data_IF_028706875456
#
_entry.id   IF_028706875456
#
_cell.length_a   1.000
_cell.length_b   1.000
_cell.length_c   1.000
_cell.angle_alpha   90.00
_cell.angle_beta   90.00
_cell.angle_gamma   90.00
#
_symmetry.space_group_name_H-M   'P 1'
#
loop_
_entity.id
_entity.type
_entity.pdbx_description
1 polymer ?
#
# COMPACT_ATOMS: atom_id res chain seq x y z
N UNK A 1 -13.43 20.41 6.73
CA UNK A 1 -12.24 19.79 5.52
C UNK A 1 -11.63 18.34 6.38
N UNK A 2 -12.05 17.77 7.27
CA UNK A 2 -11.76 16.63 8.07
C UNK A 2 -12.97 14.92 7.11
N UNK A 3 -13.78 15.50 7.30
CA UNK A 3 -14.63 14.58 6.14
C UNK A 3 -13.97 14.55 4.80
N UNK A 4 -13.88 15.38 4.19
CA UNK A 4 -13.47 15.64 2.68
C UNK A 4 -11.76 14.29 2.60
N UNK A 5 -11.15 14.75 3.66
CA UNK A 5 -9.48 14.81 3.64
C UNK A 5 -9.71 12.30 3.79
N UNK A 6 -10.95 12.45 4.96
CA UNK A 6 -11.26 11.08 5.12
C UNK A 6 -11.69 9.91 3.59
N UNK A 7 -12.68 10.63 3.27
CA UNK A 7 -13.77 10.02 2.09
C UNK A 7 -12.62 9.86 1.17
N UNK A 8 -11.99 10.71 0.50
CA UNK A 8 -10.44 10.85 -0.30
C UNK A 8 -9.45 9.56 0.42
N UNK A 9 -9.69 9.31 1.55
CA UNK A 9 -8.82 8.67 2.10
C UNK A 9 -9.11 6.95 1.91
N UNK A 10 -10.47 6.90 2.19
CA UNK A 10 -11.08 5.92 2.01
C UNK A 10 -11.06 5.51 0.46
N UNK A 11 -11.32 6.01 -0.43
CA UNK A 11 -11.26 5.80 -1.63
C UNK A 11 -9.95 5.51 -2.57
N UNK A 12 -8.97 5.76 -1.98
CA UNK A 12 -7.85 6.04 -2.21
C UNK A 12 -6.93 4.29 -1.57
N UNK A 13 -7.54 3.77 -0.22
CA UNK A 13 -8.18 2.61 0.49
C UNK A 13 -8.43 1.44 -0.79
N UNK A 14 -9.78 1.71 -0.82
CA UNK A 14 -10.59 0.70 -2.02
C UNK A 14 -9.76 0.57 -3.16
N UNK A 15 -9.12 1.49 -3.61
CA UNK A 15 -8.15 1.84 -5.03
C UNK A 15 -7.01 0.75 -4.65
N UNK A 16 -6.09 0.85 -3.76
CA UNK A 16 -5.17 0.06 -3.84
C UNK A 16 -5.03 -1.51 -2.99
N UNK A 17 -6.62 -1.10 -2.27
CA UNK A 17 -7.02 -2.95 -1.86
C UNK A 17 -7.02 -3.12 -3.04
N UNK A 18 -8.21 -2.96 -3.82
CA UNK A 18 -9.06 -3.49 -5.11
C UNK A 18 -7.60 -4.02 -5.75
N UNK A 19 -6.55 -2.77 -6.10
CA UNK A 19 -5.26 -3.21 -7.26
C UNK A 19 -5.11 -4.24 -6.16
N UNK A 20 -4.40 -4.24 -5.49
CA UNK A 20 -3.91 -5.35 -4.88
C UNK A 20 -4.64 -7.14 -4.33
N UNK A 21 -5.07 -6.83 -4.46
CA UNK A 21 -6.38 -8.17 -5.26
C UNK A 21 -6.50 -8.64 -6.70
N UNK A 22 -6.54 -7.81 -7.47
CA UNK A 22 -6.73 -8.27 -8.76
C UNK A 22 -5.25 -8.85 -9.67
N UNK A 23 -5.95 -9.69 -10.41
CA UNK A 23 -5.24 -10.85 -11.18
C UNK A 23 -4.19 -10.03 -11.88
N UNK A 24 -3.92 -9.01 -12.04
CA UNK A 24 -2.42 -8.30 -12.88
C UNK A 24 -1.69 -8.24 -11.72
N UNK A 25 -2.35 -7.88 -10.34
CA UNK A 25 -1.32 -7.32 -9.47
C UNK A 25 -0.58 -9.11 -8.87
N UNK A 26 -1.41 -9.84 -8.66
CA UNK A 26 -0.65 -11.47 -8.57
C UNK A 26 0.06 -11.59 -9.35
N UNK A 27 0.18 -11.86 -10.78
CA UNK A 27 0.63 -11.86 -12.00
C UNK A 27 1.89 -11.03 -12.04
N UNK A 28 2.15 -10.06 -11.53
CA UNK A 28 3.45 -9.31 -11.18
C UNK A 28 4.30 -9.41 -10.21
N UNK A 29 3.29 -9.71 -9.45
CA UNK A 29 4.31 -10.74 -8.17
C UNK A 29 4.57 -11.63 -8.36
N UNK A 30 4.22 -12.83 -8.70
CA UNK A 30 4.41 -14.08 -9.28
C UNK A 30 5.71 -14.04 -10.71
N UNK A 31 5.88 -12.90 -11.12
CA UNK A 31 7.32 -12.75 -12.44
C UNK A 31 8.07 -12.11 -11.68
N UNK A 32 7.77 -11.36 -10.46
CA UNK A 32 9.29 -11.04 -9.42
C UNK A 32 9.57 -11.64 -8.68
N UNK A 33 8.75 -12.55 -7.49
CA UNK A 33 9.31 -13.90 -6.68
C UNK A 33 8.73 -12.70 -5.67
N UNK A 34 7.89 -11.55 -5.78
CA UNK A 34 7.39 -11.30 -4.02
C UNK A 34 6.11 -11.19 -3.83
N UNK A 35 5.51 -12.78 -3.96
CA UNK A 35 4.19 -13.02 -3.70
C UNK A 35 3.66 -12.83 -2.08
N UNK A 36 5.26 -12.66 -1.12
CA UNK A 36 5.00 -12.72 0.71
C UNK A 36 4.41 -11.33 0.28
N UNK A 37 5.34 -10.41 -0.23
CA UNK A 37 5.62 -9.13 0.16
C UNK A 37 4.42 -8.55 -0.48
N UNK A 38 4.13 -8.72 -1.78
CA UNK A 38 2.46 -8.40 -1.93
C UNK A 38 0.88 -8.57 -1.29
N UNK A 39 1.22 -9.86 -1.03
CA UNK A 39 0.29 -10.70 0.27
C UNK A 39 0.14 -9.76 1.43
N UNK A 40 1.59 -9.55 2.18
CA UNK A 40 1.44 -8.28 3.51
C UNK A 40 1.05 -7.07 3.48
N UNK A 41 1.37 -6.67 2.27
CA UNK A 41 1.38 -5.32 1.91
C UNK A 41 -0.40 -5.25 1.95
N UNK A 42 -1.31 -5.84 1.47
CA UNK A 42 -2.51 -6.50 0.89
C UNK A 42 -3.30 -6.50 2.49
N UNK A 43 -2.49 -7.15 3.00
CA UNK A 43 -3.52 -7.77 4.33
C UNK A 43 -3.31 -6.41 5.43
N UNK A 44 -2.46 -5.72 5.52
CA UNK A 44 -1.93 -4.47 6.15
C UNK A 44 -2.47 -3.31 5.84
N UNK A 45 -2.91 -3.24 4.22
CA UNK A 45 -4.03 -1.91 3.99
C UNK A 45 -5.03 -2.14 4.62
N UNK A 46 -5.81 -3.57 4.46
CA UNK A 46 -6.87 -3.78 4.53
C UNK A 46 -7.30 -3.66 6.53
N UNK A 47 -6.04 -3.87 7.03
CA UNK A 47 -5.87 -3.74 8.84
C UNK A 47 -6.17 -2.26 8.59
N UNK A 48 -5.47 -1.94 8.18
CA UNK A 48 -5.56 -0.02 7.98
C UNK A 48 -6.80 0.66 7.51
N UNK A 49 -7.65 0.21 6.72
CA UNK A 49 -8.53 0.18 6.30
C UNK A 49 -9.82 0.18 7.26
N UNK A 50 -9.87 -0.87 7.79
CA UNK A 50 -10.73 -1.00 9.12
C UNK A 50 -10.62 -0.78 10.34
N UNK A 51 -9.45 -0.54 10.41
CA UNK A 51 -9.13 0.60 12.08
C UNK A 51 -9.66 2.07 11.28
N UNK A 52 -9.54 3.05 10.51
CA UNK A 52 -9.95 4.50 9.77
C UNK A 52 -11.42 4.05 9.92
N UNK A 53 -11.77 3.33 9.71
CA UNK A 53 -13.35 3.23 10.09
C UNK A 53 -14.26 2.78 11.36
N UNK A 54 -13.47 2.04 12.36
CA UNK A 54 -13.92 2.05 13.35
C UNK A 54 -12.95 3.34 14.59
N UNK A 55 -12.22 4.03 14.12
CA UNK A 55 -11.57 5.62 14.52
C UNK A 55 -12.46 6.64 14.28
N UNK A 56 -13.42 6.50 12.87
CA UNK A 56 -13.98 7.56 12.31
C UNK A 56 -15.52 7.81 14.12
N UNK A 57 -15.63 6.30 14.53
CA UNK A 57 -17.16 6.46 15.03
C UNK A 57 -16.84 6.89 16.81
N UNK A 58 -15.52 6.25 16.96
CA UNK A 58 -15.39 6.53 18.36
C UNK A 58 -14.66 8.67 18.97
N UNK A 59 -14.62 9.24 17.82
CA UNK A 59 -14.50 10.68 18.01
C UNK A 59 -13.40 11.00 18.82
N UNK A 60 -12.77 10.05 19.45
CA UNK A 60 -11.14 10.24 20.90
C UNK A 60 -10.01 10.74 20.25
N UNK A 61 -9.51 11.66 20.44
CA UNK A 61 -8.13 12.11 20.23
C UNK A 61 -7.63 12.42 18.41
N UNK A 62 -8.60 13.55 17.74
CA UNK A 62 -8.70 14.37 16.49
C UNK A 62 -6.73 14.39 15.99
N UNK A 63 -6.06 14.82 17.19
CA UNK A 63 -5.04 14.69 16.27
C UNK A 63 -4.18 13.79 16.03
N UNK A 64 -3.84 12.86 17.15
CA UNK A 64 -3.00 11.53 16.63
C UNK A 64 -3.72 10.85 15.78
N UNK A 65 -5.13 10.63 15.73
CA UNK A 65 -5.58 9.79 14.33
C UNK A 65 -5.51 10.84 12.96
N UNK A 66 -5.54 11.95 13.14
CA UNK A 66 -5.14 12.50 11.59
C UNK A 66 -3.82 12.74 11.32
N UNK A 67 -2.54 12.72 12.41
CA UNK A 67 -1.36 12.03 11.35
C UNK A 67 -1.09 10.80 11.27
N UNK A 68 -2.20 10.10 12.14
CA UNK A 68 -1.80 8.42 11.48
C UNK A 68 -2.90 8.49 9.99
N UNK A 69 -3.93 8.86 10.13
CA UNK A 69 -4.87 8.70 8.43
C UNK A 69 -4.20 9.29 7.78
N UNK A 70 -3.43 10.59 7.47
CA UNK A 70 -2.37 10.91 6.90
C UNK A 70 -1.20 10.11 6.62
N UNK A 71 -0.59 9.42 7.17
CA UNK A 71 0.60 8.29 7.14
C UNK A 71 0.00 7.42 6.27
N UNK A 72 -0.94 6.85 6.52
CA UNK A 72 -1.84 5.77 6.01
C UNK A 72 -2.36 5.71 4.89
N UNK A 73 -2.71 7.15 4.28
CA UNK A 73 -2.89 7.83 2.95
C UNK A 73 -1.98 7.86 2.33
N UNK A 74 -0.67 8.42 2.88
CA UNK A 74 0.95 8.71 2.02
C UNK A 74 1.08 7.69 1.28
N UNK A 75 0.98 6.22 2.16
CA UNK A 75 1.58 4.79 2.33
C UNK A 75 0.38 4.34 1.00
N UNK A 76 -0.70 4.55 1.27
CA UNK A 76 -1.44 3.71 0.17
C UNK A 76 -1.15 4.96 -1.14
N UNK A 77 -1.04 6.29 -1.82
CA UNK A 77 -0.55 6.43 -2.62
C UNK A 77 0.79 5.84 -2.92
N UNK A 78 1.69 5.68 -2.37
CA UNK A 78 3.12 5.14 -2.50
C UNK A 78 2.71 3.67 -2.73
N UNK A 79 1.86 3.15 -2.38
CA UNK A 79 1.39 1.65 -2.91
C UNK A 79 0.96 1.37 -4.29
N UNK A 80 0.03 2.65 -4.79
CA UNK A 80 -0.69 2.77 -5.91
C UNK A 80 0.52 3.43 -7.49
N UNK A 81 1.59 3.98 -6.70
CA UNK A 81 2.53 4.43 -7.76
C UNK A 81 3.39 3.87 -8.30
N UNK A 82 3.90 2.91 -7.15
CA UNK A 82 4.65 1.88 -7.16
C UNK A 82 3.91 0.79 -7.87
N UNK A 83 2.83 0.64 -7.93
CA UNK A 83 1.78 -0.57 -8.81
C UNK A 83 1.96 0.05 -10.14
N UNK A 84 1.23 0.94 -10.40
CA UNK A 84 1.05 1.69 -11.53
C UNK A 84 2.18 1.57 -12.78
N UNK A 85 3.36 2.40 -11.84
CA UNK A 85 4.46 1.57 -12.46
C UNK A 85 5.56 0.90 -12.92
N UNK A 86 5.19 -0.20 -12.05
CA UNK A 86 5.35 -1.68 -12.35
C UNK A 86 4.49 -2.36 -13.52
N UNK A 87 3.28 -2.18 -14.09
CA UNK A 87 2.56 -2.36 -14.83
C UNK A 87 2.96 -1.43 -16.27
N UNK A 88 3.50 -0.74 -16.01
CA UNK A 88 4.00 0.43 -17.52
C UNK A 88 5.33 -0.26 -17.57
N UNK A 89 6.31 -0.61 -16.68
CA UNK A 89 7.71 -1.35 -16.60
C UNK A 89 7.97 -2.64 -17.20
N UNK A 90 6.84 -3.46 -17.16
CA UNK A 90 6.10 -4.94 -17.15
C UNK A 90 5.07 -5.14 -18.66
N UNK A 91 4.33 -4.27 -19.09
CA UNK A 91 3.37 -4.48 -20.03
C UNK A 91 3.65 -4.32 -21.77
N UNK A 92 4.66 -4.10 -22.11
CA UNK A 92 5.57 -4.22 -22.87
C UNK A 92 6.34 -5.13 -23.66
N UNK A 93 6.28 -6.59 -24.48
CA UNK A 93 8.10 -6.95 -24.66
C UNK A 93 8.33 -6.50 -26.10
N UNK A 94 9.00 -6.16 -26.40
CA UNK A 94 10.03 -5.87 -27.29
C UNK A 94 11.44 -6.76 -27.03
N UNK A 95 12.29 -7.64 -27.93
CA UNK A 95 13.10 -8.31 -27.87
C UNK A 95 14.75 -7.51 -27.50
N UNK A 96 14.37 -6.34 -28.05
CA UNK A 96 15.86 -5.49 -27.50
C UNK A 96 15.69 -5.06 -26.25
N UNK A 97 15.29 -5.42 -25.63
CA UNK A 97 14.57 -4.94 -23.88
C UNK A 97 14.92 -6.09 -23.05
N UNK A 98 15.05 -7.07 -23.48
CA UNK A 98 16.09 -8.44 -22.64
C UNK A 98 15.98 -8.03 -21.41
N UNK A 99 17.46 -7.35 -21.49
CA UNK A 99 18.75 -7.43 -20.24
C UNK A 99 18.11 -5.98 -19.10
N UNK A 100 17.21 -4.74 -20.38
CA UNK A 100 16.50 -4.03 -19.16
C UNK A 100 15.43 -4.67 -18.45
N UNK A 101 14.47 -5.25 -18.70
CA UNK A 101 13.65 -6.12 -18.11
C UNK A 101 14.16 -6.69 -16.43
N UNK A 102 15.00 -7.70 -17.06
CA UNK A 102 15.86 -8.09 -15.37
C UNK A 102 16.22 -7.01 -14.13
N UNK A 103 16.92 -5.89 -15.09
CA UNK A 103 17.39 -4.73 -14.11
C UNK A 103 15.73 -3.82 -13.42
N UNK A 104 14.84 -3.59 -14.41
CA UNK A 104 13.80 -3.09 -13.83
C UNK A 104 12.94 -3.96 -13.07
N UNK A 105 12.96 -5.54 -13.46
CA UNK A 105 12.41 -6.05 -12.00
C UNK A 105 12.76 -6.46 -10.87
N UNK A 106 14.42 -6.62 -10.92
CA UNK A 106 15.44 -6.13 -9.46
C UNK A 106 14.95 -4.55 -9.09
N UNK A 107 14.90 -3.25 -9.51
CA UNK A 107 14.41 -2.59 -9.12
C UNK A 107 12.63 -2.68 -8.45
N UNK A 108 11.93 -2.62 -9.62
CA UNK A 108 10.50 -3.35 -8.79
C UNK A 108 10.34 -4.10 -7.58
N UNK A 109 11.07 -5.25 -7.26
CA UNK A 109 11.76 -6.27 -6.37
C UNK A 109 11.96 -5.10 -5.05
N UNK A 110 12.60 -4.70 -5.12
CA UNK A 110 13.75 -3.54 -4.47
C UNK A 110 12.62 -2.67 -4.10
N UNK A 111 11.59 -1.87 -4.98
CA UNK A 111 10.57 -0.83 -3.82
C UNK A 111 9.82 -1.84 -3.55
N UNK A 112 9.15 -2.96 -4.10
CA UNK A 112 8.31 -3.58 -3.49
C UNK A 112 8.48 -4.01 -1.52
N UNK A 113 9.62 -4.53 -1.75
CA UNK A 113 10.33 -4.78 0.02
C UNK A 113 10.37 -3.43 0.40
N UNK A 114 10.61 -2.11 0.02
CA UNK A 114 10.41 -1.04 0.41
C UNK A 114 9.38 -0.47 1.02
N UNK A 115 8.40 -0.89 0.51
CA UNK A 115 7.22 -0.41 0.39
C UNK A 115 6.78 -1.17 1.92
N UNK A 116 6.86 -2.26 1.88
CA UNK A 116 6.96 -3.51 2.66
C UNK A 116 6.87 -2.36 4.06
N UNK A 117 8.20 -2.25 4.20
CA UNK A 117 9.18 -2.16 5.24
C UNK A 117 8.45 -0.95 5.71
N UNK A 118 8.12 -0.15 4.62
CA UNK A 118 7.18 1.18 5.11
C UNK A 118 5.86 1.04 6.02
N UNK A 119 4.82 0.00 5.14
CA UNK A 119 3.49 -0.51 5.68
C UNK A 119 3.82 -0.86 7.05
N UNK A 120 5.12 -1.94 7.27
CA UNK A 120 5.45 -2.80 8.64
C UNK A 120 5.66 -1.27 9.68
N UNK A 121 6.46 -0.19 9.68
CA UNK A 121 6.62 0.83 10.12
C UNK A 121 5.51 1.35 10.66
N UNK A 122 4.61 1.91 9.63
CA UNK A 122 3.44 2.16 10.13
C UNK A 122 2.55 1.57 10.94
N UNK A 123 2.43 0.51 10.65
CA UNK A 123 1.51 -0.94 11.74
C UNK A 123 2.30 -1.16 12.78
N UNK A 124 3.64 -0.92 13.40
CA UNK A 124 4.24 -1.15 14.09
C UNK A 124 4.30 0.41 15.35
N UNK A 125 4.24 1.36 14.71
CA UNK A 125 3.99 3.14 15.29
C UNK A 125 2.22 2.67 16.24
N UNK A 126 1.49 2.34 15.08
CA UNK A 126 0.15 2.24 15.62
C UNK A 126 0.18 1.47 16.85
N UNK A 127 0.61 0.31 16.82
CA UNK A 127 1.15 -0.92 18.10
C UNK A 127 1.86 -0.12 19.45
N UNK A 128 2.71 1.00 19.13
CA UNK A 128 4.01 1.29 20.15
C UNK A 128 2.98 2.88 20.72
N UNK A 129 1.80 3.48 19.98
CA UNK A 129 1.25 4.62 20.39
C UNK A 129 -0.08 3.96 21.29
N UNK A 130 -0.46 2.81 21.45
CA UNK A 130 -1.70 1.74 21.61
C UNK A 130 -3.00 2.94 21.12
N UNK A 131 -2.84 3.39 19.75
CA UNK A 131 -4.29 3.68 19.45
C UNK A 131 -5.51 3.23 18.72
N UNK A 132 -4.49 1.86 19.39
CA UNK A 132 -6.21 0.89 19.34
C UNK A 132 -5.98 0.34 21.06
N UNK A 133 -6.65 0.96 20.98
CA UNK A 133 -7.31 -0.02 22.78
C UNK A 133 -8.50 -0.34 22.32
N UNK A 134 -9.07 -1.70 22.51
CA UNK A 134 -10.08 -2.30 22.70
C UNK A 134 -10.68 -2.24 24.22
#
# INVERSE_FOLDING_TARGET
>A
MEATALSVGKAVFDGAVGYAKSAMAEEVAWQLGVQRDQAFIRDELQMMQAFLMTAHEEREGHKVINTWVKQVRDVAYDVEDCIEDFAVRLGRPSWWRAPRTLLDRRQVAKQMKELRAKVEDVSQRNMRYRLIKG
#
